data_IF_228288815988
#
_entry.id   IF_228288815988
#
_cell.length_a   1.000
_cell.length_b   1.000
_cell.length_c   1.000
_cell.angle_alpha   90.00
_cell.angle_beta   90.00
_cell.angle_gamma   90.00
#
_symmetry.space_group_name_H-M   'P 1'
#
loop_
_entity.id
_entity.type
_entity.pdbx_description
1 polymer ?
#
# COMPACT_ATOMS: atom_id res chain seq x y z
N UNK A 1 -6.68 -1.25 -10.01
CA UNK A 1 -7.26 -2.20 -9.54
C UNK A 1 -7.40 -2.23 -8.17
N UNK A 2 -7.74 -1.42 -7.37
CA UNK A 2 -8.42 -1.44 -6.08
C UNK A 2 -8.61 0.03 -5.79
N UNK A 3 -7.47 0.69 -5.90
CA UNK A 3 -8.21 2.35 -5.90
C UNK A 3 -8.96 2.97 -6.62
N UNK A 4 -9.28 2.24 -7.93
CA UNK A 4 -10.70 2.78 -9.36
C UNK A 4 -11.69 2.28 -8.72
N UNK A 5 -11.83 0.88 -8.19
CA UNK A 5 -13.18 0.19 -7.46
C UNK A 5 -13.79 0.86 -5.99
N UNK A 6 -12.96 1.98 -4.97
CA UNK A 6 -13.32 3.11 -4.06
C UNK A 6 -13.43 1.69 -3.51
N UNK A 7 -12.61 0.72 -3.20
CA UNK A 7 -12.02 -0.23 -1.94
C UNK A 7 -10.75 0.22 -1.23
N UNK A 8 -10.55 0.18 0.18
CA UNK A 8 -9.76 0.61 0.70
C UNK A 8 -8.56 -0.18 0.85
N UNK A 9 -7.04 0.43 0.07
CA UNK A 9 -6.23 -0.08 -0.08
C UNK A 9 -4.95 -0.52 0.52
N UNK A 10 -4.08 -1.07 0.62
CA UNK A 10 -2.64 -1.05 1.22
C UNK A 10 -1.83 -1.66 0.10
N UNK A 11 -0.40 -1.35 0.35
CA UNK A 11 0.47 -1.57 -0.20
C UNK A 11 1.44 -1.96 0.51
N UNK A 12 2.24 -2.78 0.36
CA UNK A 12 3.24 -3.64 1.09
C UNK A 12 4.63 -3.76 0.40
N UNK A 13 5.94 -2.87 1.00
CA UNK A 13 6.87 -2.60 0.30
C UNK A 13 7.85 -3.76 0.33
N UNK A 14 6.83 -5.05 0.55
CA UNK A 14 8.42 -6.04 0.38
C UNK A 14 8.42 -6.46 -1.20
N UNK A 15 7.70 -6.03 -2.03
CA UNK A 15 7.28 -6.52 -3.37
C UNK A 15 8.29 -5.51 -4.05
N UNK A 16 7.68 -5.47 -5.12
CA UNK A 16 8.72 -4.57 -6.68
C UNK A 16 8.22 -2.73 -6.45
N UNK A 17 7.24 -2.51 -5.52
CA UNK A 17 6.95 -1.61 -5.37
C UNK A 17 7.86 -0.38 -4.59
N UNK A 18 8.17 0.52 -4.81
CA UNK A 18 9.33 1.71 -3.98
C UNK A 18 8.08 2.33 -3.21
N UNK A 19 8.57 3.05 -2.47
CA UNK A 19 8.08 4.86 -1.95
C UNK A 19 8.31 5.41 -2.73
N UNK A 20 9.67 5.86 -3.42
CA UNK A 20 9.34 6.84 -4.43
C UNK A 20 8.61 6.27 -6.03
N UNK A 21 8.13 5.29 -6.17
CA UNK A 21 7.50 5.12 -6.81
C UNK A 21 6.05 5.45 -6.92
N UNK A 22 5.62 5.05 -5.72
CA UNK A 22 4.17 5.62 -5.03
C UNK A 22 3.87 7.10 -4.55
N UNK A 23 5.41 7.54 -4.42
CA UNK A 23 5.03 9.21 -4.54
C UNK A 23 5.02 9.88 -5.69
N UNK A 24 5.76 9.80 -6.25
CA UNK A 24 5.35 10.03 -7.82
C UNK A 24 4.03 9.13 -8.70
N UNK A 25 3.57 8.76 -8.22
CA UNK A 25 2.19 8.37 -8.76
C UNK A 25 1.20 9.70 -8.37
N UNK A 26 0.90 9.88 -9.56
CA UNK A 26 -0.47 11.30 -9.35
C UNK A 26 -1.98 10.38 -9.04
N UNK A 27 -2.00 9.27 -9.62
CA UNK A 27 -3.59 8.72 -10.01
C UNK A 27 -3.88 7.24 -8.84
N UNK A 28 -2.74 6.94 -8.78
CA UNK A 28 -3.12 5.62 -7.93
C UNK A 28 -1.90 6.02 -6.92
N UNK A 29 -2.38 6.48 -5.51
CA UNK A 29 -2.14 6.34 -3.91
C UNK A 29 -2.83 5.38 -3.23
N UNK A 30 -2.28 4.06 -2.67
CA UNK A 30 -3.09 3.32 -1.77
C UNK A 30 -2.93 4.18 -0.59
N UNK A 31 -4.41 3.72 0.18
CA UNK A 31 -4.73 4.62 1.54
C UNK A 31 -3.55 4.48 2.65
N UNK A 32 -2.98 2.82 2.77
CA UNK A 32 -1.98 2.45 3.69
C UNK A 32 -0.84 2.00 2.78
N UNK A 33 0.09 2.21 3.51
CA UNK A 33 1.76 1.80 2.76
C UNK A 33 2.26 1.16 4.35
N UNK A 34 2.97 -0.14 3.96
CA UNK A 34 3.30 -1.30 5.17
C UNK A 34 4.61 -1.52 4.56
N UNK A 35 5.67 -1.18 5.42
CA UNK A 35 6.82 -2.50 5.36
C UNK A 35 7.35 -3.88 4.91
N UNK A 36 6.01 -4.61 5.57
CA UNK A 36 5.82 -5.83 5.54
C UNK A 36 4.60 -6.47 5.99
N UNK A 37 3.63 -7.63 5.48
CA UNK A 37 2.48 -7.90 6.19
C UNK A 37 3.17 -8.17 7.47
N UNK A 38 3.47 -8.57 8.05
CA UNK A 38 3.43 -8.99 9.68
C UNK A 38 3.35 -7.57 10.20
N UNK A 39 3.76 -6.44 10.17
CA UNK A 39 3.36 -5.14 10.74
C UNK A 39 1.74 -5.32 10.97
N UNK A 40 1.10 -5.67 9.62
CA UNK A 40 -0.79 -5.72 10.17
C UNK A 40 -1.02 -6.46 10.72
N UNK A 41 -0.52 -7.50 11.07
CA UNK A 41 -0.88 -8.77 11.88
C UNK A 41 -0.63 -8.09 13.16
N UNK A 42 0.59 -7.60 13.35
CA UNK A 42 0.61 -6.99 14.74
C UNK A 42 -0.42 -6.07 15.15
N UNK A 43 -0.68 -5.03 14.58
CA UNK A 43 -1.76 -3.78 14.23
C UNK A 43 -3.25 -4.17 14.95
N UNK A 44 -3.72 -5.65 14.44
CA UNK A 44 -4.95 -5.98 14.28
C UNK A 44 -5.24 -7.00 15.80
N UNK A 45 -4.24 -7.54 16.35
CA UNK A 45 -4.41 -8.13 17.77
C UNK A 45 -4.78 -7.02 18.80
#
# INVERSE_FOLDING_TARGET
MGIDVGVTTCCVLSGEATLEMIEKSKTSKPNFIIEGIWIFLEAIK
#
